data_IF_696045671824
#
_entry.id   IF_696045671824
#
_cell.length_a   1.000
_cell.length_b   1.000
_cell.length_c   1.000
_cell.angle_alpha   90.00
_cell.angle_beta   90.00
_cell.angle_gamma   90.00
#
_symmetry.space_group_name_H-M   'P 1'
#
loop_
_entity.id
_entity.type
_entity.pdbx_description
1 polymer ?
#
# COMPACT_ATOMS: atom_id res chain seq x y z
N UNK A 1 45.12 9.81 14.33
CA UNK A 1 43.89 9.15 14.34
C UNK A 1 42.75 9.98 14.10
N UNK A 2 42.66 10.25 13.05
CA UNK A 2 41.21 11.33 12.69
C UNK A 2 39.81 10.42 12.83
N UNK A 3 39.14 9.96 13.86
CA UNK A 3 37.99 9.34 13.51
C UNK A 3 36.78 10.08 12.77
N UNK A 4 36.61 9.16 11.23
CA UNK A 4 35.56 9.37 10.46
C UNK A 4 34.36 9.48 11.11
N UNK A 5 33.84 10.42 11.52
CA UNK A 5 32.34 10.68 11.87
C UNK A 5 31.43 10.32 10.64
N UNK A 6 31.06 9.09 10.71
CA UNK A 6 29.96 8.80 9.50
C UNK A 6 28.85 9.57 10.20
N UNK A 7 27.99 10.57 9.26
CA UNK A 7 27.07 10.62 9.63
C UNK A 7 26.14 10.01 8.83
N UNK A 8 25.61 9.33 10.01
CA UNK A 8 24.36 8.74 9.45
C UNK A 8 23.32 9.51 8.64
N UNK A 9 22.95 9.02 7.14
CA UNK A 9 21.60 10.13 7.03
C UNK A 9 20.70 9.96 8.26
N UNK A 10 20.13 10.91 8.62
CA UNK A 10 19.02 10.99 9.41
C UNK A 10 17.74 11.24 8.77
N UNK A 11 16.26 10.20 8.99
CA UNK A 11 15.66 10.70 7.98
C UNK A 11 14.57 11.55 9.35
N UNK A 12 14.29 12.94 8.26
CA UNK A 12 13.78 14.15 8.91
C UNK A 12 12.42 13.92 9.67
N UNK A 13 11.84 12.98 9.62
CA UNK A 13 10.34 12.26 10.29
C UNK A 13 8.95 13.33 9.44
N UNK A 14 9.59 13.65 8.76
CA UNK A 14 8.58 15.09 8.65
C UNK A 14 7.18 14.66 7.22
N UNK A 15 5.96 14.58 7.28
CA UNK A 15 5.41 14.99 6.34
C UNK A 15 5.37 15.97 5.89
N UNK A 16 5.36 16.18 4.38
CA UNK A 16 5.91 18.02 3.41
C UNK A 16 4.53 17.45 2.23
N UNK A 17 4.20 18.68 2.06
CA UNK A 17 3.44 19.18 0.78
C UNK A 17 3.72 19.82 -0.09
N UNK A 18 3.66 19.59 -1.44
CA UNK A 18 4.25 20.82 -2.42
C UNK A 18 2.87 21.67 -2.86
N UNK A 19 3.03 22.09 -3.43
CA UNK A 19 1.90 22.83 -4.77
C UNK A 19 2.78 22.08 -6.35
N UNK A 20 1.47 21.36 -6.96
CA UNK A 20 2.16 20.39 -8.03
C UNK A 20 2.32 21.48 -9.16
N UNK A 21 1.71 22.50 -9.35
CA UNK A 21 1.89 23.48 -9.97
C UNK A 21 3.15 24.36 -9.72
N UNK A 22 3.55 24.82 -8.72
CA UNK A 22 4.85 25.42 -8.61
C UNK A 22 5.93 25.24 -8.23
N UNK A 23 5.78 23.41 -7.72
CA UNK A 23 6.98 23.19 -6.95
C UNK A 23 7.31 23.53 -5.81
N UNK A 24 6.68 24.46 -5.35
CA UNK A 24 6.92 25.23 -3.80
C UNK A 24 6.25 24.42 -2.62
N UNK A 25 6.91 24.15 -1.67
CA UNK A 25 6.71 23.44 -0.36
C UNK A 25 5.45 24.52 0.50
N UNK A 26 4.17 23.61 0.43
CA UNK A 26 3.40 24.33 1.40
C UNK A 26 3.43 24.26 2.68
N UNK A 27 3.56 25.67 3.70
CA UNK A 27 4.27 25.39 4.94
C UNK A 27 2.83 24.57 6.01
N UNK A 28 3.02 23.17 5.53
CA UNK A 28 2.48 22.57 6.54
C UNK A 28 3.05 20.95 7.10
N UNK A 29 3.90 21.37 6.92
CA UNK A 29 5.19 19.89 7.59
C UNK A 29 5.22 19.88 8.92
N UNK A 30 4.95 18.50 9.22
CA UNK A 30 4.73 17.90 10.61
C UNK A 30 6.09 17.07 10.58
N UNK A 31 6.56 17.45 11.61
CA UNK A 31 7.68 16.49 12.41
C UNK A 31 6.40 15.89 13.78
N UNK A 32 5.91 14.56 13.52
CA UNK A 32 5.51 13.61 14.60
C UNK A 32 6.78 12.81 15.57
N UNK A 33 8.01 13.19 15.08
CA UNK A 33 8.67 12.75 15.64
C UNK A 33 8.63 10.98 15.86
N UNK A 34 8.11 10.37 14.29
CA UNK A 34 8.21 8.82 14.49
C UNK A 34 8.76 8.76 12.78
N UNK A 35 9.69 7.08 12.52
CA UNK A 35 9.87 6.82 11.48
C UNK A 35 8.84 6.22 10.86
N UNK A 36 8.50 7.09 9.49
CA UNK A 36 7.84 6.74 8.28
C UNK A 36 8.38 5.09 7.73
N UNK A 37 7.49 4.16 7.10
CA UNK A 37 7.97 3.31 6.47
C UNK A 37 8.01 3.70 5.12
N UNK A 38 7.71 4.70 4.28
CA UNK A 38 7.78 5.23 3.34
C UNK A 38 6.29 4.45 2.37
N UNK A 39 5.64 4.20 3.19
CA UNK A 39 4.19 3.73 1.98
C UNK A 39 2.67 4.41 2.32
N UNK A 40 2.48 4.77 1.62
CA UNK A 40 1.62 6.25 1.15
C UNK A 40 0.49 5.67 0.24
N UNK A 41 -0.60 5.85 0.57
CA UNK A 41 -1.92 5.97 -0.73
C UNK A 41 -2.84 6.96 -0.49
N UNK A 42 -3.80 7.07 -1.32
CA UNK A 42 -4.68 8.39 -1.59
C UNK A 42 -5.89 7.42 -1.84
N UNK A 43 -6.53 8.39 -1.38
CA UNK A 43 -8.23 7.72 -1.79
C UNK A 43 -9.04 9.17 -0.99
N UNK A 44 -10.24 8.98 -1.61
CA UNK A 44 -11.95 9.75 -1.01
C UNK A 44 -12.49 9.31 0.37
N UNK A 45 -12.76 9.22 0.90
CA UNK A 45 -13.28 9.38 2.73
C UNK A 45 -14.24 10.51 2.67
N UNK A 46 -15.20 10.27 2.68
CA UNK A 46 -17.03 10.64 3.08
C UNK A 46 -17.13 12.24 2.08
N UNK A 47 -16.33 11.81 0.86
CA UNK A 47 -16.19 12.49 -0.38
C UNK A 47 -14.78 13.96 -0.45
N UNK A 48 -13.90 13.33 0.74
CA UNK A 48 -12.91 14.28 1.13
C UNK A 48 -11.33 13.29 0.04
N UNK A 49 -10.64 14.12 -0.18
CA UNK A 49 -9.35 13.18 -0.61
C UNK A 49 -8.75 13.37 0.85
N UNK A 50 -7.53 12.19 1.02
CA UNK A 50 -7.47 11.40 2.44
C UNK A 50 -6.17 11.08 1.56
N UNK A 51 -5.04 11.12 2.68
CA UNK A 51 -3.98 10.54 2.23
C UNK A 51 -3.75 9.53 3.85
N UNK A 52 -3.26 8.17 3.21
CA UNK A 52 -2.78 7.30 4.14
C UNK A 52 -1.41 7.00 4.55
N UNK A 53 -0.79 6.75 5.56
CA UNK A 53 0.22 6.51 5.74
C UNK A 53 0.99 5.93 6.94
N UNK A 54 1.53 5.10 6.76
CA UNK A 54 2.00 4.16 7.51
C UNK A 54 3.49 4.46 8.64
N UNK A 55 3.36 4.51 10.07
CA UNK A 55 4.33 5.05 11.05
C UNK A 55 5.12 3.66 11.15
N UNK A 56 6.30 3.41 11.76
CA UNK A 56 7.12 1.76 12.22
C UNK A 56 6.28 1.46 13.52
N UNK A 57 5.72 2.37 14.40
CA UNK A 57 5.04 1.85 15.37
C UNK A 57 3.89 1.12 15.10
N UNK A 58 3.78 0.54 13.70
CA UNK A 58 2.42 -0.17 13.22
C UNK A 58 0.69 0.57 12.66
N UNK A 59 0.78 2.09 13.07
CA UNK A 59 -0.19 2.98 13.09
C UNK A 59 -0.14 3.70 11.80
N UNK A 60 -1.64 3.04 10.87
CA UNK A 60 -2.00 4.01 9.77
C UNK A 60 -2.62 5.19 10.71
N UNK A 61 -2.42 6.38 9.67
CA UNK A 61 -3.08 7.90 10.08
C UNK A 61 -3.60 7.80 8.66
N UNK A 62 -4.73 8.80 9.00
CA UNK A 62 -5.96 9.56 7.46
C UNK A 62 -5.26 10.58 7.89
N UNK A 63 -4.60 11.56 6.79
CA UNK A 63 -4.64 12.70 6.83
C UNK A 63 -5.79 13.38 6.07
N UNK A 64 -6.57 14.19 6.60
CA UNK A 64 -7.47 15.31 5.64
C UNK A 64 -7.15 15.99 4.89
N UNK A 65 -6.92 15.95 3.60
CA UNK A 65 -6.38 17.20 2.70
C UNK A 65 -6.87 18.15 2.50
N UNK A 66 -8.69 18.37 3.21
CA UNK A 66 -9.19 19.59 3.05
C UNK A 66 -8.97 20.60 4.02
N UNK A 67 -8.10 20.37 5.32
CA UNK A 67 -7.70 21.07 6.05
C UNK A 67 -6.42 21.48 6.06
N UNK A 68 -6.32 23.25 6.44
CA UNK A 68 -5.30 23.66 5.93
C UNK A 68 -4.58 24.07 7.90
N UNK A 69 -4.06 23.59 8.13
CA UNK A 69 -2.60 22.53 7.70
C UNK A 69 -3.62 20.37 7.73
N UNK A 70 -3.12 19.93 7.52
CA UNK A 70 -4.02 18.73 7.31
C UNK A 70 -4.14 18.38 8.83
N UNK A 71 -5.17 17.86 8.93
CA UNK A 71 -5.75 17.26 10.33
C UNK A 71 -5.56 15.41 10.11
N UNK A 72 -4.92 15.18 11.22
CA UNK A 72 -4.77 13.81 11.08
C UNK A 72 -5.38 13.15 12.31
N UNK A 73 -6.15 11.83 11.59
CA UNK A 73 -6.97 11.03 12.91
C UNK A 73 -6.27 9.55 12.50
N UNK A 74 -6.48 8.64 13.47
CA UNK A 74 -5.88 7.15 13.32
C UNK A 74 -7.33 6.15 13.80
N UNK A 75 -7.57 5.23 13.11
CA UNK A 75 -8.33 3.94 13.82
C UNK A 75 -7.92 4.16 15.26
N UNK A 76 -8.86 4.06 15.76
CA UNK A 76 -8.72 3.07 17.09
C UNK A 76 -8.56 1.62 17.22
N UNK A 77 -7.80 1.05 18.10
CA UNK A 77 -6.65 -0.27 18.04
C UNK A 77 -6.18 -0.59 17.03
N UNK A 78 -5.16 -0.37 16.70
CA UNK A 78 -3.81 -0.74 15.69
C UNK A 78 -2.56 -1.45 16.13
N UNK A 79 -2.05 -2.19 15.78
CA UNK A 79 -1.01 -2.61 16.52
C UNK A 79 -0.25 -3.61 15.28
N UNK A 80 -0.21 -2.95 14.22
CA UNK A 80 0.86 -4.22 13.42
C UNK A 80 2.09 -3.82 13.25
N UNK A 81 2.38 -4.31 14.33
CA UNK A 81 3.88 -4.05 14.40
C UNK A 81 4.48 -4.50 13.38
N UNK A 82 5.79 -3.65 12.53
CA UNK A 82 6.27 -3.85 11.16
C UNK A 82 5.90 -3.81 10.34
N UNK A 83 5.10 -2.74 9.57
CA UNK A 83 4.89 -2.39 8.65
C UNK A 83 5.10 -2.40 8.03
N UNK A 84 5.47 -2.92 6.02
CA UNK A 84 6.07 -2.61 5.11
C UNK A 84 5.57 -1.75 4.30
N UNK A 85 4.00 -2.27 3.72
CA UNK A 85 3.80 -1.56 2.68
C UNK A 85 1.88 -1.70 2.91
N UNK A 86 1.31 -0.34 1.67
CA UNK A 86 -0.16 -0.24 1.72
C UNK A 86 -0.59 -0.04 0.06
N UNK A 87 -2.03 -0.58 0.10
CA UNK A 87 -2.83 0.08 -0.94
C UNK A 87 -4.02 0.21 -0.57
N UNK A 88 -4.49 1.08 -1.51
CA UNK A 88 -5.97 1.67 -1.31
C UNK A 88 -7.06 1.17 -2.26
N UNK A 89 -8.42 1.20 -1.95
CA UNK A 89 -9.03 0.16 -2.90
C UNK A 89 -10.38 0.66 -2.37
N UNK A 90 -11.84 0.44 -2.58
CA UNK A 90 -12.86 -0.03 -2.67
C UNK A 90 -13.76 -1.32 -2.69
N UNK A 91 -14.16 -1.80 -1.22
CA UNK A 91 -14.83 -2.80 -1.48
C UNK A 91 -16.10 -2.66 -1.52
N UNK A 92 -16.96 -2.77 -2.67
CA UNK A 92 -18.19 -2.51 -2.11
C UNK A 92 -18.45 -0.73 -2.16
N UNK A 93 -18.88 -0.26 -1.55
CA UNK A 93 -19.11 1.18 -1.05
C UNK A 93 -18.42 1.63 0.20
N UNK A 94 -17.09 0.75 0.52
CA UNK A 94 -16.34 1.29 1.57
C UNK A 94 -15.05 1.35 1.23
N UNK A 95 -14.06 2.59 1.68
CA UNK A 95 -13.09 3.22 0.86
C UNK A 95 -12.16 1.79 2.26
N UNK A 96 -11.22 0.97 1.55
CA UNK A 96 -10.59 0.21 2.40
C UNK A 96 -8.96 0.14 1.91
N UNK A 97 -8.00 -0.40 3.02
CA UNK A 97 -6.72 -0.23 2.84
C UNK A 97 -6.29 -1.52 2.88
N UNK A 98 -5.65 -2.30 2.09
CA UNK A 98 -4.36 -3.45 2.41
C UNK A 98 -3.49 -3.02 2.90
N UNK A 99 -3.26 -3.87 4.05
CA UNK A 99 -1.91 -3.47 4.95
C UNK A 99 -0.73 -4.80 4.68
N UNK A 100 0.46 -4.49 4.53
CA UNK A 100 1.11 -5.76 4.38
C UNK A 100 2.29 -5.86 5.57
N UNK A 101 2.39 -6.42 6.18
CA UNK A 101 3.45 -6.30 7.31
C UNK A 101 4.79 -7.50 6.89
N UNK A 102 6.01 -6.37 7.54
CA UNK A 102 7.54 -7.36 7.04
C UNK A 102 7.40 -8.55 8.07
N UNK A 103 6.66 -8.51 8.53
CA UNK A 103 6.97 -10.20 9.28
C UNK A 103 6.18 -10.95 9.12
N UNK A 104 7.21 -11.81 8.62
CA UNK A 104 6.92 -13.27 7.87
C UNK A 104 5.54 -13.82 8.76
N UNK A 105 5.41 -13.67 9.76
CA UNK A 105 3.71 -14.53 10.43
C UNK A 105 2.94 -13.77 10.42
N UNK A 106 2.91 -12.49 10.51
CA UNK A 106 1.63 -11.58 9.79
C UNK A 106 1.12 -11.27 8.63
N UNK A 107 -0.79 -11.96 8.48
CA UNK A 107 -1.15 -11.66 7.33
C UNK A 107 -1.55 -10.66 6.76
N UNK A 108 -1.69 -10.13 5.85
CA UNK A 108 -2.01 -9.10 5.29
C UNK A 108 -3.48 -8.73 5.53
N UNK A 109 -3.40 -7.97 6.03
CA UNK A 109 -4.92 -7.40 6.57
C UNK A 109 -5.53 -6.41 5.66
N UNK A 110 -7.11 -6.76 5.50
CA UNK A 110 -8.15 -5.28 4.79
C UNK A 110 -8.40 -4.70 5.96
N UNK A 111 -8.51 -3.21 5.92
CA UNK A 111 -9.20 -2.43 6.93
C UNK A 111 -10.51 -1.36 6.54
N UNK A 112 -10.80 -1.19 6.57
CA UNK A 112 -12.60 -0.07 6.35
C UNK A 112 -11.77 0.96 7.05
N UNK A 113 -11.95 1.96 5.68
CA UNK A 113 -11.50 3.59 6.20
C UNK A 113 -12.17 4.13 6.96
N UNK A 114 -13.52 4.07 7.04
CA UNK A 114 -14.53 5.03 7.17
C UNK A 114 -14.85 4.43 8.48
N UNK A 115 -14.76 3.14 9.48
CA UNK A 115 -15.17 2.63 10.53
C UNK A 115 -13.42 2.66 11.01
N UNK A 116 -12.45 2.38 10.48
CA UNK A 116 -11.64 1.96 10.93
C UNK A 116 -11.10 0.83 11.64
N UNK A 117 -11.88 -0.43 11.16
CA UNK A 117 -12.13 -1.80 11.95
C UNK A 117 -11.45 -2.60 11.09
N UNK A 118 -10.72 -3.96 11.27
CA UNK A 118 -10.04 -4.52 10.35
C UNK A 118 -11.56 -5.32 9.64
N UNK A 119 -11.71 -5.33 8.12
CA UNK A 119 -12.75 -6.39 8.03
C UNK A 119 -11.86 -7.55 7.66
N UNK A 120 -10.81 -8.12 7.94
CA UNK A 120 -10.34 -9.28 8.11
C UNK A 120 -8.93 -9.40 7.02
N UNK A 121 -8.62 -10.56 7.26
CA UNK A 121 -7.11 -11.26 6.86
C UNK A 121 -7.75 -11.44 5.22
N UNK A 122 -6.14 -11.64 4.39
CA UNK A 122 -5.62 -12.24 2.96
C UNK A 122 -5.19 -13.55 3.01
N UNK A 123 -5.01 -15.08 3.51
CA UNK A 123 -4.31 -16.18 3.52
C UNK A 123 -3.41 -15.97 2.50
N UNK A 124 -2.26 -14.68 2.94
CA UNK A 124 -0.93 -14.54 2.69
C UNK A 124 0.02 -14.35 3.56
N UNK A 125 1.22 -14.81 3.55
CA UNK A 125 2.27 -14.57 4.82
C UNK A 125 3.55 -13.91 3.80
N UNK A 126 4.06 -12.96 4.95
CA UNK A 126 5.52 -12.31 4.49
C UNK A 126 5.50 -11.52 2.99
N UNK A 127 4.76 -10.83 3.28
CA UNK A 127 4.25 -9.83 1.58
C UNK A 127 4.93 -8.73 2.04
N UNK A 128 6.06 -8.42 1.04
CA UNK A 128 6.99 -7.54 0.27
C UNK A 128 6.74 -6.10 0.00
N UNK A 129 5.60 -6.46 -1.22
CA UNK A 129 4.73 -5.07 -1.97
C UNK A 129 2.99 -5.22 -1.74
N UNK A 130 2.35 -4.43 -2.02
CA UNK A 130 1.00 -4.72 -1.90
C UNK A 130 0.50 -3.44 -3.11
N UNK A 131 -0.28 -4.18 -3.74
CA UNK A 131 -1.14 -3.31 -5.02
C UNK A 131 -2.31 -3.43 -4.51
N UNK A 132 -3.13 -2.58 -5.05
CA UNK A 132 -5.06 -3.05 -5.00
C UNK A 132 -5.76 -2.07 -6.36
N UNK A 133 -6.64 -2.52 -6.81
CA UNK A 133 -7.10 -1.58 -7.54
C UNK A 133 -8.95 -2.32 -8.11
N UNK A 134 -9.49 -1.63 -8.27
CA UNK A 134 -11.15 -2.25 -8.90
C UNK A 134 -10.96 -2.11 -10.15
N UNK A 135 -10.64 -3.63 -10.93
CA UNK A 135 -10.93 -3.95 -12.22
C UNK A 135 -11.98 -4.29 -12.74
N UNK A 136 -12.97 -4.21 -14.00
CA UNK A 136 -14.08 -4.46 -14.02
C UNK A 136 -15.18 -4.96 -13.04
N UNK A 137 -15.39 -3.82 -11.99
CA UNK A 137 -15.77 -3.59 -10.75
C UNK A 137 -15.44 -4.21 -9.69
N UNK A 138 -14.52 -4.72 -9.91
CA UNK A 138 -14.30 -6.35 -9.09
C UNK A 138 -13.14 -5.52 -8.23
N UNK A 139 -13.09 -5.05 -6.98
CA UNK A 139 -11.80 -5.24 -6.05
C UNK A 139 -10.69 -6.22 -5.95
N UNK A 140 -9.68 -5.76 -6.99
CA UNK A 140 -8.72 -7.20 -6.64
C UNK A 140 -7.47 -6.54 -6.04
N UNK A 141 -6.54 -7.51 -4.74
CA UNK A 141 -5.20 -6.87 -4.37
C UNK A 141 -4.08 -7.96 -5.08
N UNK A 142 -2.56 -7.40 -5.35
CA UNK A 142 -1.78 -7.70 -5.48
C UNK A 142 -0.90 -8.20 -4.54
N UNK A 143 -0.17 -9.73 -3.61
CA UNK A 143 0.98 -9.32 -2.51
C UNK A 143 1.83 -10.13 -2.95
N UNK A 144 2.94 -9.55 -3.13
CA UNK A 144 4.27 -10.35 -2.97
C UNK A 144 4.72 -10.81 -1.95
N UNK A 145 6.03 -12.49 -2.28
CA UNK A 145 6.32 -12.94 -1.21
C UNK A 145 7.56 -13.59 -1.21
N UNK A 146 8.72 -13.03 -1.45
CA UNK A 146 10.09 -13.97 -2.25
C UNK A 146 9.74 -13.75 -3.92
N UNK A 147 9.57 -14.76 -4.09
CA UNK A 147 9.65 -15.21 -5.44
C UNK A 147 8.43 -15.16 -6.50
N UNK A 148 7.10 -14.94 -5.64
CA UNK A 148 6.03 -15.49 -5.78
C UNK A 148 5.02 -13.84 -5.69
N UNK A 149 3.87 -13.71 -7.02
CA UNK A 149 3.07 -12.97 -6.69
C UNK A 149 1.69 -13.37 -6.68
N UNK A 150 0.92 -12.75 -5.39
CA UNK A 150 -0.33 -13.75 -5.55
C UNK A 150 -1.65 -12.66 -5.53
N UNK A 151 -2.63 -13.13 -6.37
CA UNK A 151 -4.00 -11.68 -7.14
C UNK A 151 -5.04 -12.26 -6.23
N UNK A 152 -5.78 -11.37 -5.39
CA UNK A 152 -7.02 -11.61 -4.50
C UNK A 152 -7.83 -11.10 -4.86
N UNK A 153 -9.07 -11.83 -5.24
CA UNK A 153 -10.48 -11.35 -5.09
C UNK A 153 -10.89 -10.46 -3.82
N UNK A 154 -10.75 -9.05 -3.60
CA UNK A 154 -10.59 -8.84 -2.20
C UNK A 154 -12.26 -8.68 -1.45
N UNK A 155 -13.91 -9.06 -2.09
CA UNK A 155 -14.68 -9.31 -1.61
C UNK A 155 -14.70 -10.66 -1.66
N UNK A 156 -14.38 -11.69 -1.38
CA UNK A 156 -14.18 -13.21 -1.45
C UNK A 156 -13.04 -13.78 -0.66
N UNK A 157 -11.90 -12.88 -0.24
CA UNK A 157 -10.21 -12.97 0.30
C UNK A 157 -9.92 -14.37 -0.53
N UNK A 158 -10.32 -14.53 -1.87
CA UNK A 158 -10.05 -15.78 -2.81
C UNK A 158 -8.80 -15.68 -3.43
N UNK A 159 -7.99 -16.17 -3.71
CA UNK A 159 -6.59 -16.00 -4.58
C UNK A 159 -7.54 -16.13 -6.15
N UNK A 160 -6.96 -15.62 -7.25
CA UNK A 160 -7.46 -15.81 -8.29
C UNK A 160 -6.13 -16.29 -9.17
N UNK A 161 -6.89 -17.33 -9.86
CA UNK A 161 -5.65 -18.14 -10.56
C UNK A 161 -4.44 -19.12 -9.79
N UNK A 162 -3.38 -19.14 -10.03
CA UNK A 162 -2.48 -19.68 -9.51
C UNK A 162 -1.07 -18.71 -8.94
N UNK A 163 -0.16 -18.90 -8.28
CA UNK A 163 0.62 -18.52 -7.83
C UNK A 163 1.72 -17.77 -8.96
N UNK A 164 1.80 -16.93 -9.36
CA UNK A 164 2.75 -16.14 -10.18
C UNK A 164 4.32 -16.03 -9.95
N UNK A 165 5.27 -16.93 -10.54
CA UNK A 165 6.46 -17.42 -10.17
C UNK A 165 7.53 -16.34 -11.17
N UNK A 166 8.63 -16.71 -10.38
CA UNK A 166 9.32 -15.30 -10.91
C UNK A 166 11.10 -15.77 -10.76
N UNK A 167 12.06 -15.60 -11.62
CA UNK A 167 13.28 -16.21 -11.27
C UNK A 167 13.88 -15.50 -10.26
N UNK A 168 13.48 -14.60 -9.49
CA UNK A 168 13.88 -13.15 -8.68
C UNK A 168 13.22 -12.72 -7.91
N UNK A 169 13.87 -12.40 -6.71
CA UNK A 169 13.07 -11.78 -5.89
C UNK A 169 12.02 -10.36 -6.36
N UNK A 170 10.72 -10.28 -5.95
CA UNK A 170 9.97 -9.56 -6.41
C UNK A 170 10.39 -8.36 -5.52
N UNK A 171 10.13 -7.04 -6.26
CA UNK A 171 10.99 -5.44 -5.60
C UNK A 171 9.52 -4.99 -5.33
N UNK A 172 8.48 -4.92 -6.65
CA UNK A 172 7.20 -4.28 -6.74
C UNK A 172 6.51 -4.33 -7.20
N UNK A 173 4.64 -4.09 -7.12
CA UNK A 173 3.72 -4.90 -8.09
C UNK A 173 2.64 -3.49 -8.41
N UNK A 174 2.62 -3.47 -9.45
CA UNK A 174 1.37 -2.38 -9.84
C UNK A 174 0.31 -3.31 -10.20
N UNK A 175 -1.21 -2.80 -10.18
CA UNK A 175 -2.05 -3.18 -11.13
C UNK A 175 -2.72 -1.84 -11.90
N UNK A 176 -2.95 -2.04 -13.10
CA UNK A 176 -3.34 -1.22 -14.14
C UNK A 176 -5.18 -1.25 -13.93
N UNK A 177 -5.99 -0.49 -14.63
CA UNK A 177 -7.10 -0.11 -14.12
C UNK A 177 -7.72 -1.06 -15.57
N UNK A 178 -7.35 -1.71 -16.53
CA UNK A 178 -7.61 -3.03 -17.23
C UNK A 178 -7.46 -3.87 -16.62
N UNK A 179 -6.85 -4.41 -15.37
CA UNK A 179 -6.66 -5.42 -14.83
C UNK A 179 -5.15 -5.75 -15.09
N UNK A 180 -4.01 -5.42 -15.92
CA UNK A 180 -2.77 -5.84 -16.10
C UNK A 180 -1.97 -6.04 -14.61
N UNK A 181 -1.29 -7.21 -14.18
CA UNK A 181 -0.55 -6.76 -13.09
C UNK A 181 0.89 -6.73 -13.55
N UNK A 182 1.58 -5.70 -13.27
CA UNK A 182 2.90 -5.50 -13.80
C UNK A 182 4.44 -5.87 -12.74
N UNK A 183 5.13 -6.47 -12.50
CA UNK A 183 5.66 -6.99 -11.54
C UNK A 183 7.23 -6.64 -11.87
N UNK A 184 7.94 -5.87 -11.23
CA UNK A 184 9.04 -5.56 -11.17
C UNK A 184 10.29 -6.61 -10.28
N UNK A 185 11.24 -6.99 -10.79
CA UNK A 185 12.47 -7.98 -10.24
C UNK A 185 13.45 -8.09 -10.87
N UNK A 186 14.46 -7.77 -9.79
CA UNK A 186 16.09 -7.59 -10.20
C UNK A 186 16.16 -6.30 -11.17
N UNK A 187 16.48 -6.55 -12.76
CA UNK A 187 16.50 -5.67 -13.69
C UNK A 187 15.41 -5.72 -14.58
N UNK A 188 14.51 -6.45 -14.39
CA UNK A 188 13.44 -7.14 -15.23
C UNK A 188 12.11 -6.56 -15.15
N UNK A 189 11.01 -6.70 -15.54
CA UNK A 189 9.64 -6.44 -15.61
C UNK A 189 8.76 -7.04 -16.45
N UNK A 190 7.90 -7.92 -15.46
CA UNK A 190 6.80 -8.54 -16.42
C UNK A 190 5.47 -8.15 -16.19
N UNK A 191 5.21 -8.35 -17.45
CA UNK A 191 3.26 -7.44 -17.36
C UNK A 191 2.05 -8.84 -17.66
N UNK A 192 2.12 -9.09 -16.79
CA UNK A 192 0.52 -10.17 -17.01
C UNK A 192 -0.71 -9.37 -17.30
N UNK A 193 -1.37 -9.65 -18.83
CA UNK A 193 -2.63 -9.03 -19.13
C UNK A 193 -3.69 -9.80 -19.56
N UNK A 194 -4.97 -9.72 -19.39
CA UNK A 194 -6.18 -10.16 -19.05
C UNK A 194 -6.39 -10.03 -20.81
N UNK A 195 -5.66 -11.33 -21.17
CA UNK A 195 -6.11 -11.49 -23.03
C UNK A 195 -7.43 -12.68 -23.14
N UNK A 196 -8.65 -11.71 -23.63
CA UNK A 196 -10.12 -12.96 -24.44
C UNK A 196 -9.35 -14.17 -24.51
N UNK A 197 -10.46 -14.94 -24.05
CA UNK A 197 -10.26 -16.14 -24.52
C UNK A 197 -9.92 -16.66 -26.49
N UNK A 198 -9.55 -16.75 -27.09
CA UNK A 198 -9.51 -17.03 -28.36
C UNK A 198 -11.05 -17.61 -28.35
N UNK A 199 -11.34 -16.85 -29.93
CA UNK A 199 -12.45 -17.46 -30.18
C UNK A 199 -12.62 -18.74 -30.62
N UNK A 200 -13.96 -19.27 -29.76
CA UNK A 200 -13.62 -20.94 -30.25
C UNK A 200 -13.88 -21.21 -31.79
N UNK A 201 -13.80 -22.43 -32.35
CA UNK A 201 -13.72 -22.43 -34.14
C UNK A 201 -14.98 -22.61 -34.82
#
# INVERSE_FOLDING_TARGET
MGLSSRRRASYDETIRMWNLNTGEEIDASRADGRRWTGAVGATTLHGRPVALTLAHDGGLRVLDLTTDPPTTTSPADQHAESVHDLAVTTIGDRPAAVIASRNSSDPVTIWDLSTGNALGDLPSKATGAVAAATVDGQPIAATTSHQTVRVWKLTTRRQVGSDLHFPKPVRGVAISADGHVIVCFDRDIAVFVNTPAPPEP
#
